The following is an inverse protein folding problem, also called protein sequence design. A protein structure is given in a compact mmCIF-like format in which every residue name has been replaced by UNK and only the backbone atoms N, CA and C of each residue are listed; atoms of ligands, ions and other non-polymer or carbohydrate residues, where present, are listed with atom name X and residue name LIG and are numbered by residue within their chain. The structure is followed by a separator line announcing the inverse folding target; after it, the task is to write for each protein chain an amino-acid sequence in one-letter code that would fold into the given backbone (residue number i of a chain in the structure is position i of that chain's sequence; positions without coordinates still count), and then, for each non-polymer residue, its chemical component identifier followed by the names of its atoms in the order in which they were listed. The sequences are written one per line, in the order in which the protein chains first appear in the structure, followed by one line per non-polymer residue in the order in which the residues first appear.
data_IF_015333055770
#
_entry.id   IF_015333055770
#
_cell.length_a   1.000
_cell.length_b   1.000
_cell.length_c   1.000
_cell.angle_alpha   90.00
_cell.angle_beta   90.00
_cell.angle_gamma   90.00
#
_symmetry.space_group_name_H-M   'P 1'
#
loop_
_entity.id
_entity.type
_entity.pdbx_description
1 polymer ?
#
# COMPACT_ATOMS: atom_id res chain seq x y z
N UNK A 1 23.24 8.96 7.10
CA UNK A 1 22.00 8.34 7.79
C UNK A 1 22.05 7.57 9.11
N UNK A 2 21.18 7.66 9.99
CA UNK A 2 21.59 7.03 11.17
C UNK A 2 20.68 5.57 11.10
N UNK A 3 21.40 4.95 11.83
CA UNK A 3 21.19 3.72 12.10
C UNK A 3 19.30 3.49 12.47
N UNK A 4 18.26 4.62 13.15
CA UNK A 4 17.23 4.52 13.47
C UNK A 4 16.88 4.93 12.43
N UNK A 5 16.89 5.94 11.75
CA UNK A 5 16.17 5.86 10.31
C UNK A 5 16.18 5.20 9.16
N UNK A 6 17.84 3.99 8.79
CA UNK A 6 17.65 3.11 8.20
C UNK A 6 16.91 1.93 8.25
N UNK A 7 16.48 1.90 9.73
CA UNK A 7 15.61 0.69 10.60
C UNK A 7 13.76 1.26 9.66
N UNK A 8 13.57 2.57 10.10
CA UNK A 8 12.36 3.01 9.83
C UNK A 8 11.91 3.02 8.18
N UNK A 9 13.35 3.28 7.46
CA UNK A 9 12.82 3.01 6.24
C UNK A 9 12.48 1.70 5.70
N UNK A 10 13.37 0.47 6.26
CA UNK A 10 13.32 -0.60 5.50
C UNK A 10 12.04 -1.61 6.16
N UNK A 11 11.74 -0.97 7.14
CA UNK A 11 10.06 -1.10 7.76
C UNK A 11 9.43 -0.88 6.63
N UNK A 12 9.07 0.68 6.18
CA UNK A 12 8.23 0.93 5.31
C UNK A 12 7.75 0.31 3.67
N UNK A 13 9.47 0.33 3.20
CA UNK A 13 9.76 -0.77 1.95
C UNK A 13 9.44 -2.14 2.26
N UNK A 14 9.42 -2.43 3.27
CA UNK A 14 8.99 -4.24 3.47
C UNK A 14 7.50 -4.45 3.66
N UNK A 15 6.95 -3.21 3.80
CA UNK A 15 5.45 -3.64 3.64
C UNK A 15 4.75 -3.39 2.28
N UNK A 16 5.46 -2.17 1.71
CA UNK A 16 5.56 -1.85 0.30
C UNK A 16 5.62 -3.29 -0.51
N UNK A 17 6.74 -3.63 -0.51
CA UNK A 17 7.46 -4.94 -0.97
C UNK A 17 6.08 -6.41 -0.84
N UNK A 18 5.58 -6.53 0.87
CA UNK A 18 4.93 -7.45 0.57
C UNK A 18 3.60 -7.26 -0.03
N UNK A 19 2.88 -6.15 -0.30
CA UNK A 19 2.00 -5.93 -1.02
C UNK A 19 1.96 -6.04 -2.33
N UNK A 20 3.26 -5.07 -3.04
CA UNK A 20 3.53 -5.87 -4.42
C UNK A 20 3.52 -6.87 -4.68
N UNK A 21 4.09 -8.04 -3.94
CA UNK A 21 3.89 -9.47 -4.53
C UNK A 21 2.83 -9.91 -3.95
N UNK A 22 2.37 -9.88 -2.85
CA UNK A 22 1.04 -10.04 -2.71
C UNK A 22 0.06 -9.47 -4.09
N UNK A 23 0.01 -8.43 -4.74
CA UNK A 23 -0.69 -8.43 -6.00
C UNK A 23 0.03 -8.63 -7.24
N UNK A 24 1.09 -9.40 -7.26
CA UNK A 24 2.00 -9.95 -8.34
C UNK A 24 1.39 -11.62 -8.09
N UNK A 25 1.04 -12.11 -6.75
CA UNK A 25 0.22 -13.26 -6.86
C UNK A 25 -1.20 -13.44 -7.20
N UNK A 26 -1.88 -12.34 -6.72
CA UNK A 26 -3.16 -12.47 -7.42
C UNK A 26 -3.04 -12.13 -8.35
N UNK A 27 -2.37 -11.48 -9.81
CA UNK A 27 -2.40 -11.69 -11.09
C UNK A 27 -1.88 -13.29 -11.52
N UNK A 28 -0.35 -13.45 -10.92
CA UNK A 28 0.22 -14.79 -11.56
C UNK A 28 -0.76 -15.65 -11.40
N UNK A 29 -1.52 -15.95 -10.44
CA UNK A 29 -2.48 -16.97 -9.73
C UNK A 29 -3.49 -16.51 -11.07
N UNK A 30 -4.61 -15.46 -10.65
CA UNK A 30 -5.39 -15.92 -11.61
C UNK A 30 -5.44 -15.63 -12.92
N UNK A 31 -4.48 -15.13 -13.60
CA UNK A 31 -3.85 -15.40 -15.31
C UNK A 31 -4.16 -16.89 -15.27
N UNK A 32 -3.72 -18.04 -14.55
CA UNK A 32 -3.02 -19.33 -14.70
C UNK A 32 -4.89 -19.83 -14.68
N UNK A 33 -5.66 -19.54 -13.57
CA UNK A 33 -6.96 -19.91 -13.45
C UNK A 33 -8.39 -19.53 -13.73
N UNK A 34 -8.07 -18.29 -14.77
CA UNK A 34 -9.97 -17.22 -14.94
C UNK A 34 -8.93 -16.78 -16.32
N UNK A 35 -10.11 -15.89 -16.41
CA UNK A 35 -9.93 -14.78 -17.73
C UNK A 35 -9.01 -13.94 -17.51
N UNK A 36 -8.50 -13.01 -18.14
CA UNK A 36 -7.44 -11.76 -17.89
C UNK A 36 -8.33 -11.36 -17.40
N UNK A 37 -9.70 -10.37 -17.78
CA UNK A 37 -10.72 -9.53 -16.86
C UNK A 37 -11.17 -10.11 -15.78
N UNK A 38 -11.59 -10.91 -15.29
CA UNK A 38 -12.14 -11.53 -14.24
C UNK A 38 -10.78 -11.84 -13.36
N UNK A 39 -9.37 -11.63 -13.90
CA UNK A 39 -8.29 -11.08 -12.96
C UNK A 39 -7.77 -10.17 -12.57
N UNK A 40 -8.10 -9.01 -13.83
CA UNK A 40 -7.85 -8.14 -13.46
C UNK A 40 -9.20 -6.92 -12.29
N UNK A 41 -10.25 -7.92 -12.31
CA UNK A 41 -11.43 -6.81 -11.52
C UNK A 41 -11.20 -7.57 -10.09
N UNK A 42 -10.57 -9.06 -9.85
CA UNK A 42 -9.79 -9.65 -8.62
C UNK A 42 -9.00 -8.69 -8.12
N UNK A 43 -8.12 -8.23 -9.15
CA UNK A 43 -6.66 -7.29 -8.94
C UNK A 43 -7.01 -5.98 -8.13
N UNK A 44 -8.16 -5.52 -9.10
CA UNK A 44 -8.28 -3.96 -8.95
C UNK A 44 -8.90 -3.82 -7.35
N UNK A 45 -10.16 -4.93 -7.04
CA UNK A 45 -10.42 -5.31 -5.39
C UNK A 45 -9.46 -5.52 -4.56
N UNK A 46 -8.45 -6.59 -4.87
CA UNK A 46 -7.80 -7.09 -4.07
C UNK A 46 -6.53 -6.15 -3.56
N UNK A 47 -6.00 -5.28 -4.56
CA UNK A 47 -5.52 -4.36 -4.15
C UNK A 47 -5.38 -3.55 -3.09
N UNK A 48 -6.23 -2.75 -3.13
CA UNK A 48 -7.14 -1.68 -2.14
C UNK A 48 -7.22 -2.10 -0.73
N UNK A 49 -7.54 -3.62 -0.56
CA UNK A 49 -7.72 -4.30 0.61
C UNK A 49 -6.49 -5.08 1.14
N UNK A 50 -5.57 -5.24 0.38
CA UNK A 50 -4.65 -5.75 0.88
C UNK A 50 -3.32 -4.10 1.29
N UNK A 51 -3.47 -3.35 0.66
CA UNK A 51 -2.98 -1.90 0.82
C UNK A 51 -3.27 -1.60 2.14
N UNK A 52 -4.30 -1.36 2.26
CA UNK A 52 -5.48 -1.28 3.68
C UNK A 52 -5.06 -1.68 4.82
N UNK A 53 -4.87 -2.79 4.40
CA UNK A 53 -4.58 -4.36 5.96
C UNK A 53 -3.01 -4.00 6.19
N UNK A 54 -2.43 -3.62 5.52
CA UNK A 54 -0.49 -3.17 5.41
C UNK A 54 -0.81 -2.20 6.13
N UNK A 55 -1.64 -0.85 5.52
CA UNK A 55 -1.33 0.63 6.42
C UNK A 55 -2.04 0.24 7.73
N UNK A 56 -2.62 -0.35 7.99
CA UNK A 56 -3.45 -0.31 9.45
C UNK A 56 -2.31 -1.38 10.32
N UNK A 57 -1.80 -2.08 9.89
CA UNK A 57 -0.75 -2.70 10.87
C UNK A 57 0.31 -2.00 10.38
N UNK A 58 0.97 -1.23 9.56
CA UNK A 58 1.64 -0.26 9.68
C UNK A 58 1.32 0.87 10.54
N UNK A 59 0.54 1.61 10.68
CA UNK A 59 0.11 2.57 11.62
C UNK A 59 0.03 1.68 13.03
N UNK A 60 -0.72 1.09 12.92
CA UNK A 60 -0.86 0.16 14.53
C UNK A 60 0.32 0.36 15.59
N UNK A 61 1.41 -0.08 14.67
CA UNK A 61 2.29 -1.07 15.21
C UNK A 61 3.46 0.24 15.40
N UNK A 62 3.96 0.62 14.18
CA UNK A 62 5.33 1.42 14.02
C UNK A 62 4.35 2.97 13.95
N UNK A 63 4.07 3.56 13.10
CA UNK A 63 3.54 4.95 12.92
C UNK A 63 4.89 5.71 12.35
N UNK A 64 5.80 5.53 11.63
CA UNK A 64 6.98 6.31 11.57
C UNK A 64 6.66 7.52 10.63
N UNK A 65 5.61 7.01 9.25
CA UNK A 65 5.81 8.35 8.38
C UNK A 65 3.94 8.84 8.63
N UNK A 66 4.01 10.42 8.24
CA UNK A 66 2.66 10.36 7.98
C UNK A 66 1.72 9.53 7.01
N UNK A 67 0.34 9.85 6.84
CA UNK A 67 -0.40 9.48 6.30
C UNK A 67 -0.04 9.64 4.58
N UNK A 68 0.31 10.60 4.10
CA UNK A 68 0.46 11.14 2.81
C UNK A 68 1.56 10.39 2.26
N UNK A 69 3.16 10.47 2.96
CA UNK A 69 4.23 9.92 3.04
C UNK A 69 4.14 8.32 2.87
N UNK A 70 3.30 8.17 3.87
CA UNK A 70 3.23 6.59 3.66
C UNK A 70 2.34 5.96 1.83
N UNK A 71 1.13 6.13 2.02
CA UNK A 71 1.05 6.17 0.75
C UNK A 71 1.89 6.69 -0.40
N UNK A 72 2.32 7.40 -0.45
CA UNK A 72 3.49 7.80 -1.59
C UNK A 72 4.20 6.94 -1.73
N UNK A 73 4.82 6.65 -0.69
CA UNK A 73 6.06 5.63 -0.62
C UNK A 73 5.76 4.52 -1.02
N UNK A 74 4.47 3.19 -0.60
CA UNK A 74 3.82 2.50 -1.21
C UNK A 74 3.47 2.65 -2.56
N UNK A 75 2.69 3.68 -3.05
CA UNK A 75 2.59 3.86 -4.66
C UNK A 75 3.75 3.98 -5.49
N UNK A 76 4.50 4.35 -5.18
CA UNK A 76 6.06 4.74 -5.84
C UNK A 76 6.95 3.40 -5.95
N UNK A 77 6.84 2.99 -4.57
CA UNK A 77 7.24 1.33 -4.80
C UNK A 77 6.89 0.59 -5.67
N UNK A 78 4.91 0.35 -5.50
CA UNK A 78 4.55 -0.44 -6.84
C UNK A 78 4.55 0.04 -8.36
N UNK A 79 4.60 1.39 -8.51
CA UNK A 79 5.06 1.55 -9.63
C UNK A 79 6.38 1.27 -10.03
N UNK A 80 7.68 1.20 -9.06
CA UNK A 80 9.48 1.16 -9.43
C UNK A 80 9.02 -0.29 -9.71
N UNK A 81 8.68 -1.23 -9.10
CA UNK A 81 8.49 -3.02 -9.45
C UNK A 81 7.76 -3.57 -10.45
N UNK A 82 6.91 -2.58 -10.71
CA UNK A 82 5.94 -3.00 -12.10
C UNK A 82 6.84 -2.65 -13.73
N UNK A 83 7.23 -1.36 -13.39
CA UNK A 83 7.95 -0.85 -14.15
C UNK A 83 9.59 -1.73 -14.60
N UNK A 84 10.10 -1.51 -13.27
CA UNK A 84 11.61 -2.62 -13.32
C UNK A 84 11.22 -4.21 -13.45
N UNK A 85 10.62 -4.67 -12.65
CA UNK A 85 10.59 -6.28 -12.98
C UNK A 85 9.41 -6.80 -13.54
N UNK A 86 8.27 -6.29 -13.93
CA UNK A 86 7.15 -6.77 -14.99
C UNK A 86 6.93 -6.17 -15.89
N UNK A 87 7.20 -4.87 -16.63
CA UNK A 87 7.51 -4.68 -17.74
C UNK A 87 8.77 -4.79 -18.36
N UNK A 88 9.61 -4.59 -17.85
CA UNK A 88 10.84 -4.74 -18.82
C UNK A 88 11.69 -6.29 -18.51
N UNK A 89 11.30 -7.00 -17.39
CA UNK A 89 12.13 -8.45 -17.60
C UNK A 89 10.84 -9.36 -17.85
N UNK A 90 9.73 -9.34 -17.16
CA UNK A 90 8.59 -10.25 -17.21
C UNK A 90 8.01 -10.47 -18.15
N UNK A 91 7.33 -9.31 -18.61
CA UNK A 91 6.22 -9.15 -20.20
C UNK A 91 6.99 -8.99 -21.04
N UNK A 92 8.49 -8.06 -20.84
CA UNK A 92 9.04 -7.31 -21.86
C UNK A 92 8.69 -6.49 -22.81
N UNK A 93 7.65 -5.59 -21.89
CA UNK A 93 6.53 -4.28 -22.95
C UNK A 93 5.91 -3.69 -22.10
N UNK A 94 5.83 -2.57 -22.32
CA UNK A 94 4.89 -1.38 -21.17
C UNK A 94 3.80 -1.33 -21.03
N UNK A 95 2.73 -2.29 -22.09
CA UNK A 95 1.30 -2.31 -22.63
C UNK A 95 0.26 -2.18 -21.83
N UNK A 96 1.18 -2.66 -20.20
CA UNK A 96 -0.15 -2.82 -18.92
C UNK A 96 -0.20 -1.05 -18.63
N UNK A 97 0.78 -0.73 -18.98
CA UNK A 97 0.36 1.01 -18.53
C UNK A 97 -0.39 1.68 -19.32
N UNK A 98 -0.69 1.17 -20.61
CA UNK A 98 -2.04 1.67 -21.08
C UNK A 98 -3.35 1.06 -20.77
N UNK A 99 -3.53 -0.02 -19.68
CA UNK A 99 -4.71 -0.12 -18.86
C UNK A 99 -5.14 0.74 -18.26
N UNK A 100 -6.33 1.69 -18.20
CA UNK A 100 -7.18 2.03 -17.10
C UNK A 100 -7.09 1.14 -15.71
N UNK A 101 -7.97 0.00 -16.36
CA UNK A 101 -8.33 -0.82 -15.39
C UNK A 101 -7.11 -1.87 -14.85
N UNK A 102 -6.23 -2.46 -15.56
CA UNK A 102 -5.28 -3.27 -14.76
C UNK A 102 -3.84 -2.15 -14.30
N UNK A 103 -4.11 -0.80 -14.22
CA UNK A 103 -3.35 -0.11 -13.73
C UNK A 103 -3.35 1.28 -12.73
N UNK A 104 -4.30 1.92 -13.36
CA UNK A 104 -3.97 3.45 -13.16
C UNK A 104 -5.29 3.30 -12.20
N UNK A 105 -6.97 2.63 -11.93
CA UNK A 105 -7.44 2.58 -10.89
C UNK A 105 -7.10 1.58 -9.90
N UNK A 106 -5.94 0.39 -9.90
CA UNK A 106 -5.47 -0.50 -9.05
C UNK A 106 -4.64 0.68 -7.79
N UNK A 107 -3.69 1.84 -8.77
CA UNK A 107 -2.53 2.76 -8.17
C UNK A 107 -3.06 3.74 -7.22
N UNK A 108 -4.45 4.35 -8.11
CA UNK A 108 -5.23 5.51 -7.61
C UNK A 108 -5.82 4.52 -6.08
N UNK A 109 -6.19 3.47 -6.05
CA UNK A 109 -6.97 2.46 -4.85
C UNK A 109 -6.16 2.31 -3.76
N UNK A 110 -4.96 1.65 -4.20
CA UNK A 110 -3.73 1.56 -3.42
C UNK A 110 -3.43 2.96 -2.50
N UNK A 111 -3.09 4.08 -3.21
CA UNK A 111 -3.07 5.51 -2.48
C UNK A 111 -4.23 6.04 -1.71
N UNK A 112 -5.34 5.89 -2.33
CA UNK A 112 -6.21 5.92 -0.99
C UNK A 112 -6.79 5.34 -0.27
N UNK A 113 -6.72 4.20 0.20
CA UNK A 113 -6.54 2.94 0.38
C UNK A 113 -5.82 3.23 2.14
N UNK A 114 -4.05 3.44 1.31
CA UNK A 114 -3.69 3.54 2.52
C UNK A 114 -3.05 5.15 2.74
N UNK A 115 -4.09 6.32 2.67
CA UNK A 115 -3.87 7.61 3.02
C UNK A 115 -4.85 7.55 4.03
N UNK A 116 -6.37 7.08 3.45
CA UNK A 116 -7.35 7.08 4.35
C UNK A 116 -7.11 5.87 6.02
N UNK A 117 -6.62 5.09 5.65
CA UNK A 117 -6.31 4.14 6.72
C UNK A 117 -5.42 4.92 7.66
N UNK A 118 -4.57 5.81 7.29
CA UNK A 118 -4.05 6.28 8.00
C UNK A 118 -4.95 7.91 8.60
N UNK A 119 -5.36 8.80 7.97
CA UNK A 119 -6.03 9.31 8.29
C UNK A 119 -7.48 9.26 9.45
N UNK A 120 -8.11 8.02 9.40
CA UNK A 120 -8.55 7.03 9.85
C UNK A 120 -8.26 7.34 11.33
N UNK A 121 -6.60 6.35 11.73
CA UNK A 121 -5.96 5.93 12.92
C UNK A 121 -5.69 7.11 13.21
N UNK A 122 -5.19 8.22 12.24
CA UNK A 122 -4.41 9.91 13.46
C UNK A 122 -5.68 10.58 13.96
N UNK A 123 -6.64 10.24 12.97
CA UNK A 123 -7.95 11.04 14.10
C UNK A 123 -9.01 10.54 15.05
N UNK A 124 -8.68 8.71 15.43
CA UNK A 124 -9.15 8.11 16.45
C UNK A 124 -7.82 8.18 17.27
N UNK A 125 -6.44 7.99 16.89
CA UNK A 125 -5.67 8.73 17.92
C UNK A 125 -5.94 9.98 19.09
N UNK A 126 -6.39 10.87 17.93
CA UNK A 126 -6.71 12.72 18.81
C UNK A 126 -8.13 12.20 19.45
N UNK A 127 -8.32 11.83 19.13
CA UNK A 127 -10.05 11.31 19.92
C UNK A 127 -10.11 10.55 21.26
N UNK A 128 -9.12 9.47 21.55
CA UNK A 128 -8.88 9.00 22.60
C UNK A 128 -7.73 9.90 23.54
N UNK A 129 -7.14 10.52 22.96
CA UNK A 129 -6.10 11.43 23.84
C UNK A 129 -7.16 13.30 24.48
N UNK A 130 -8.07 13.42 23.95
CA UNK A 130 -8.85 14.52 23.66
C UNK A 130 -10.21 14.01 25.03
N UNK A 131 -10.11 12.83 25.14
CA UNK A 131 -11.15 12.10 26.16
C UNK A 131 -10.51 11.88 27.36
N UNK A 132 -9.27 12.07 27.84
CA UNK A 132 -9.08 11.35 29.10
C UNK A 132 -8.71 13.23 29.88
N UNK A 133 -9.98 12.87 30.87
CA UNK A 133 -10.12 14.83 31.91
C UNK A 133 -8.16 14.78 32.80
N UNK A 134 -7.74 15.62 32.68
CA UNK A 134 -6.37 15.32 32.98
C UNK A 134 -7.32 15.55 34.87
N UNK A 135 -7.53 14.15 35.56
CA UNK A 135 -7.19 14.41 36.70
C UNK A 135 -5.85 13.97 37.57
N UNK A 136 -5.17 15.34 37.27
CA UNK A 136 -4.10 15.66 38.45
C UNK A 136 -4.31 16.70 38.82
N UNK A 137 -4.70 17.49 39.55
CA UNK A 137 -4.67 18.59 41.17
C UNK A 137 -5.04 17.26 42.40
N UNK A 138 -3.99 17.87 43.41
CA UNK A 138 -4.17 17.52 44.67
C UNK A 138 -2.99 17.33 45.04
#
# INVERSE_FOLDING_TARGET
MNKSSIAKAITVLTFAFVGWAICGAIMGIGRAVTSLENTLDIHAIGAPIVFGTLSLIYFKRFNYTTPLRTAIAFLAFVVFMDVFLIALFVEKSFAMFASILGTWIPFTLIFLSAYLTGLYLEKAGKQTAVGIPSSTKG
#
